data_IF_442272526014
#
_entry.id   IF_442272526014
#
_cell.length_a   1.000
_cell.length_b   1.000
_cell.length_c   1.000
_cell.angle_alpha   90.00
_cell.angle_beta   90.00
_cell.angle_gamma   90.00
#
_symmetry.space_group_name_H-M   'P 1'
#
loop_
_entity.id
_entity.type
_entity.pdbx_description
1 polymer ?
#
# COMPACT_ATOMS: atom_id res chain seq x y z
N UNK A 1 -5.27 7.92 -13.31
CA UNK A 1 -6.50 8.17 -12.72
C UNK A 1 -6.41 9.26 -12.14
N UNK A 2 -7.36 9.94 -11.87
CA UNK A 2 -7.75 11.16 -10.83
C UNK A 2 -7.51 10.96 -9.98
N UNK A 3 -7.21 11.56 -8.25
CA UNK A 3 -7.12 11.45 -7.36
C UNK A 3 -8.38 11.02 -6.87
N UNK A 4 -9.76 12.02 -6.99
CA UNK A 4 -10.40 12.15 -6.46
C UNK A 4 -11.30 10.88 -6.83
N UNK A 5 -11.61 10.18 -7.84
CA UNK A 5 -12.01 8.90 -8.51
C UNK A 5 -11.55 8.18 -8.24
N UNK A 6 -10.45 7.68 -7.52
CA UNK A 6 -9.84 6.94 -6.71
C UNK A 6 -10.49 6.36 -5.45
N UNK A 7 -10.13 8.04 -4.48
CA UNK A 7 -10.44 7.89 -3.32
C UNK A 7 -12.28 7.82 -3.19
N UNK A 8 -12.93 7.84 -4.26
CA UNK A 8 -14.65 7.57 -4.29
C UNK A 8 -14.83 6.42 -4.59
N UNK A 9 -14.04 5.77 -5.57
CA UNK A 9 -14.43 4.03 -5.99
C UNK A 9 -13.72 3.75 -5.52
N UNK A 10 -12.67 3.66 -4.45
CA UNK A 10 -11.75 2.76 -4.01
C UNK A 10 -12.78 1.28 -3.55
N UNK A 11 -12.46 0.00 -3.60
CA UNK A 11 -12.80 -0.96 -2.62
C UNK A 11 -12.59 -2.02 -2.33
N UNK A 12 -12.42 -2.68 -1.36
CA UNK A 12 -11.38 -3.97 -0.77
C UNK A 12 -11.81 -5.05 -1.67
N UNK A 13 -10.76 -5.91 -2.02
CA UNK A 13 -10.53 -7.02 -3.51
C UNK A 13 -10.40 -8.00 -2.46
N UNK A 14 -11.34 -9.09 -2.24
CA UNK A 14 -10.55 -10.28 -1.20
C UNK A 14 -10.27 -11.59 -1.79
N UNK A 15 -10.98 -11.44 -2.61
CA UNK A 15 -9.49 -13.26 -4.14
C UNK A 15 -8.68 -12.70 -4.87
N UNK A 16 -7.86 -12.24 -4.72
CA UNK A 16 -6.64 -12.21 -5.70
C UNK A 16 -5.99 -13.20 -6.01
N UNK A 17 -5.52 -13.13 -7.71
CA UNK A 17 -4.96 -14.02 -8.34
C UNK A 17 -3.29 -13.37 -8.59
N UNK A 18 -2.45 -14.18 -9.01
CA UNK A 18 -1.38 -13.77 -9.62
C UNK A 18 -1.36 -12.94 -10.96
N UNK A 19 -0.17 -12.13 -11.07
CA UNK A 19 0.90 -12.30 -9.91
C UNK A 19 0.42 -11.08 -9.14
N UNK A 20 1.39 -11.35 -7.79
CA UNK A 20 1.71 -10.72 -6.68
C UNK A 20 2.14 -8.98 -7.42
N UNK A 21 2.00 -7.98 -6.75
CA UNK A 21 2.70 -6.87 -7.59
C UNK A 21 4.22 -6.86 -7.20
N UNK A 22 4.69 -6.14 -8.40
CA UNK A 22 6.50 -6.34 -8.61
C UNK A 22 7.49 -5.83 -7.42
N UNK A 23 8.27 -5.95 -7.50
CA UNK A 23 9.24 -4.71 -6.07
C UNK A 23 9.15 -3.32 -6.68
N UNK A 24 8.64 -2.61 -7.87
CA UNK A 24 8.78 -1.35 -8.04
C UNK A 24 7.79 -0.94 -7.57
N UNK A 25 6.52 -1.40 -7.79
CA UNK A 25 5.06 -1.39 -7.54
C UNK A 25 5.02 -1.37 -5.85
N UNK A 26 6.05 -2.42 -5.58
CA UNK A 26 5.77 -2.43 -4.16
C UNK A 26 6.15 -1.07 -3.28
N UNK A 27 7.16 -0.49 -3.81
CA UNK A 27 8.23 0.61 -3.45
C UNK A 27 7.20 1.62 -3.58
N UNK A 28 6.39 1.86 -4.18
CA UNK A 28 5.23 2.98 -4.33
C UNK A 28 4.81 2.76 -2.97
N UNK A 29 3.85 1.99 -2.78
CA UNK A 29 3.16 1.06 -1.76
C UNK A 29 3.49 1.74 -0.92
N UNK A 30 4.90 1.38 0.09
CA UNK A 30 5.29 1.71 0.89
C UNK A 30 5.85 2.95 1.07
N UNK A 31 6.14 3.76 0.09
CA UNK A 31 6.31 5.23 0.18
C UNK A 31 4.72 5.82 0.42
N UNK A 32 3.77 5.26 -0.35
CA UNK A 32 2.38 6.17 -0.06
C UNK A 32 2.08 5.43 1.42
N UNK A 33 2.35 4.33 2.37
CA UNK A 33 2.25 4.33 3.31
C UNK A 33 3.08 4.60 4.22
N UNK A 34 4.34 5.75 4.03
CA UNK A 34 5.18 6.11 4.90
C UNK A 34 4.48 7.74 5.05
N UNK A 35 3.81 7.87 4.42
CA UNK A 35 2.82 9.27 3.79
C UNK A 35 1.67 9.11 4.96
N UNK A 36 1.28 8.32 5.73
CA UNK A 36 0.25 8.42 7.04
C UNK A 36 0.82 9.35 7.95
N UNK A 37 -0.63 10.25 8.43
CA UNK A 37 -0.41 10.93 9.20
C UNK A 37 0.51 10.37 10.63
N UNK A 38 1.31 10.93 11.67
CA UNK A 38 1.82 10.37 12.47
C UNK A 38 2.27 11.19 13.58
N UNK A 39 1.61 10.97 14.49
CA UNK A 39 0.99 12.48 15.81
C UNK A 39 2.91 12.49 16.62
N UNK A 40 3.93 13.18 16.33
CA UNK A 40 4.51 12.95 17.47
C UNK A 40 5.67 12.46 16.37
N UNK A 41 5.76 12.20 15.23
CA UNK A 41 6.87 11.20 14.01
C UNK A 41 7.26 10.24 14.40
N UNK A 42 6.67 9.63 15.43
CA UNK A 42 7.42 8.42 16.16
C UNK A 42 7.61 6.91 15.51
N UNK A 43 7.50 7.34 14.03
CA UNK A 43 7.49 6.00 12.93
C UNK A 43 7.09 4.71 13.76
N UNK A 44 5.65 4.69 14.33
CA UNK A 44 5.62 3.11 15.54
C UNK A 44 4.86 1.92 14.36
N UNK A 45 5.81 1.73 13.52
CA UNK A 45 5.41 0.75 12.60
C UNK A 45 6.64 0.27 11.90
N UNK A 46 6.38 -0.99 11.19
CA UNK A 46 7.34 -1.85 10.25
C UNK A 46 6.54 -2.63 9.60
N UNK A 47 6.61 -1.94 8.03
CA UNK A 47 6.22 -3.56 6.88
C UNK A 47 7.15 -4.99 6.92
N UNK A 48 5.88 -5.84 6.74
CA UNK A 48 6.94 -7.53 7.03
C UNK A 48 5.77 -7.53 5.06
N UNK A 49 6.89 -7.67 4.45
CA UNK A 49 6.83 -8.35 3.52
C UNK A 49 7.17 -9.45 3.69
N UNK A 50 5.68 -10.86 2.88
CA UNK A 50 5.68 -11.83 3.15
C UNK A 50 5.33 -12.45 1.82
N UNK A 51 5.80 -13.14 1.65
CA UNK A 51 5.61 -14.05 -0.07
C UNK A 51 5.90 -15.19 -0.01
N UNK A 52 5.23 -15.82 -0.87
CA UNK A 52 5.67 -18.02 -1.40
C UNK A 52 7.13 -18.10 -1.95
N UNK A 53 7.18 -19.07 -1.75
CA UNK A 53 8.49 -19.36 -1.75
C UNK A 53 9.23 -19.92 -3.41
#
# INVERSE_FOLDING_TARGET
MQALEVLLNRVSVPRLVDPAPDAAQREIMFGAALRSPDHGQLKPYRFLTVEGS
#
